data_IF_730285671272
#
_entry.id   IF_730285671272
#
_cell.length_a   1.000
_cell.length_b   1.000
_cell.length_c   1.000
_cell.angle_alpha   90.00
_cell.angle_beta   90.00
_cell.angle_gamma   90.00
#
_symmetry.space_group_name_H-M   'P 1'
#
loop_
_entity.id
_entity.type
_entity.pdbx_description
1 polymer ?
#
# COMPACT_ATOMS: atom_id res chain seq x y z
N UNK A 1 94.05 11.47 21.39
CA UNK A 1 94.57 11.49 20.47
C UNK A 1 93.75 11.87 19.30
N UNK A 2 93.20 12.98 18.92
CA UNK A 2 93.11 13.05 17.38
C UNK A 2 91.35 13.10 17.06
N UNK A 3 90.50 14.19 16.83
CA UNK A 3 90.43 14.95 16.20
C UNK A 3 89.58 14.55 15.50
N UNK A 4 88.23 15.21 14.64
CA UNK A 4 87.70 15.44 13.65
C UNK A 4 86.40 15.83 14.02
N UNK A 5 85.68 17.02 14.28
CA UNK A 5 85.06 18.17 13.43
C UNK A 5 84.35 17.50 11.93
N UNK A 6 83.21 17.65 11.80
CA UNK A 6 82.63 17.98 10.35
C UNK A 6 81.17 18.23 10.47
N UNK A 7 80.53 19.18 10.70
CA UNK A 7 79.67 19.87 10.20
C UNK A 7 78.12 19.75 9.69
N UNK A 8 77.71 20.55 10.42
CA UNK A 8 76.07 21.11 10.28
C UNK A 8 75.42 20.64 8.11
N UNK A 9 74.54 20.33 8.47
CA UNK A 9 73.86 20.27 7.56
C UNK A 9 72.10 20.01 7.81
N UNK A 10 71.42 21.75 7.93
CA UNK A 10 70.31 21.76 8.47
C UNK A 10 69.21 21.02 7.27
N UNK A 11 68.32 19.95 7.29
CA UNK A 11 67.52 19.82 5.83
C UNK A 11 66.12 20.35 6.78
N UNK A 12 65.55 21.70 6.69
CA UNK A 12 64.32 21.72 7.03
C UNK A 12 63.34 20.78 6.22
N UNK A 13 62.67 19.72 6.64
CA UNK A 13 61.49 18.74 6.08
C UNK A 13 60.28 19.57 6.20
N UNK A 14 59.50 20.10 5.22
CA UNK A 14 58.56 20.85 5.10
C UNK A 14 57.26 19.79 5.28
N UNK A 15 57.16 19.14 6.36
CA UNK A 15 55.55 19.03 6.43
C UNK A 15 55.02 19.25 5.79
N UNK A 16 54.31 18.82 4.63
CA UNK A 16 52.92 19.09 4.01
C UNK A 16 51.84 18.35 4.27
N UNK A 17 50.98 18.93 5.51
CA UNK A 17 49.91 18.11 6.33
C UNK A 17 48.55 18.30 4.97
N UNK A 18 48.89 17.22 4.11
CA UNK A 18 47.56 16.69 3.58
C UNK A 18 46.37 16.61 4.62
N UNK A 19 45.66 17.10 4.52
CA UNK A 19 44.18 16.88 5.32
C UNK A 19 43.26 16.16 4.60
N UNK A 20 43.39 15.00 4.50
CA UNK A 20 42.85 13.85 3.56
C UNK A 20 41.28 13.93 4.31
N UNK A 21 40.36 15.15 3.40
CA UNK A 21 38.95 15.02 4.26
C UNK A 21 38.61 13.63 3.83
N UNK A 22 38.06 12.85 4.82
CA UNK A 22 37.45 12.02 4.60
C UNK A 22 35.91 12.50 4.21
N UNK A 23 35.39 12.21 3.08
CA UNK A 23 34.30 12.58 2.54
C UNK A 23 33.68 11.45 2.67
N UNK A 24 33.25 10.88 3.72
CA UNK A 24 31.69 9.67 3.99
C UNK A 24 31.22 9.79 2.81
N UNK A 25 31.25 8.82 2.38
CA UNK A 25 30.09 8.31 0.97
C UNK A 25 28.69 8.24 1.77
N UNK A 26 28.03 9.10 1.26
CA UNK A 26 26.48 9.27 1.66
C UNK A 26 26.13 8.64 1.14
N UNK A 27 25.70 7.52 1.94
CA UNK A 27 25.35 6.27 1.07
C UNK A 27 23.69 6.82 1.16
N UNK A 28 23.98 6.94 -0.60
CA UNK A 28 22.27 7.50 -0.96
C UNK A 28 21.33 5.87 -0.54
N UNK A 29 20.42 6.06 0.20
CA UNK A 29 20.14 4.99 -0.10
C UNK A 29 19.45 4.57 -0.96
N UNK A 30 19.53 3.25 -2.07
CA UNK A 30 19.32 3.23 -2.83
C UNK A 30 17.69 2.71 -2.51
N UNK A 31 16.63 3.25 -2.87
CA UNK A 31 15.14 2.81 -2.71
C UNK A 31 14.98 1.26 -3.56
N UNK A 32 15.30 0.59 -2.98
CA UNK A 32 14.83 -0.16 -3.39
C UNK A 32 13.87 -0.41 -4.32
N UNK A 33 13.73 -0.51 -5.93
CA UNK A 33 12.58 -0.23 -6.50
C UNK A 33 11.73 -1.96 -6.31
N UNK A 34 12.13 -2.71 -5.34
CA UNK A 34 11.53 -3.76 -5.25
C UNK A 34 10.12 -3.97 -4.69
N UNK A 35 9.54 -2.67 -3.92
CA UNK A 35 8.71 -2.51 -3.27
C UNK A 35 7.25 -2.50 -4.19
N UNK A 36 7.17 -2.79 -5.68
CA UNK A 36 6.37 -2.24 -6.30
C UNK A 36 5.88 -3.46 -6.73
N UNK A 37 4.23 -3.70 -6.06
CA UNK A 37 3.51 -4.99 -7.48
C UNK A 37 2.85 -4.09 -8.23
N UNK A 38 2.91 -5.18 -9.21
CA UNK A 38 1.90 -5.08 -10.08
C UNK A 38 0.58 -5.01 -9.77
N UNK A 39 -0.30 -4.65 -10.16
CA UNK A 39 -1.88 -4.52 -10.27
C UNK A 39 -2.64 -4.31 -11.38
N UNK A 40 -3.22 -5.32 -12.23
CA UNK A 40 -4.09 -5.09 -13.50
C UNK A 40 -2.95 -4.15 -14.75
N UNK A 41 -2.02 -4.61 -14.73
CA UNK A 41 -0.66 -3.98 -15.60
C UNK A 41 0.10 -2.74 -15.35
N UNK A 42 -0.72 -2.22 -13.78
CA UNK A 42 0.26 -0.87 -13.17
C UNK A 42 1.01 -1.28 -12.61
N UNK A 43 1.91 -0.52 -12.56
CA UNK A 43 2.59 -0.45 -11.14
C UNK A 43 2.24 0.17 -9.95
N UNK A 44 2.61 0.01 -8.84
CA UNK A 44 1.73 0.50 -7.69
C UNK A 44 2.87 0.90 -7.18
N UNK A 45 2.69 1.93 -6.67
CA UNK A 45 4.30 2.76 -6.08
C UNK A 45 3.44 2.92 -4.59
N UNK A 46 4.81 2.46 -3.96
CA UNK A 46 4.58 3.18 -2.04
C UNK A 46 4.58 4.60 -1.96
N UNK A 47 5.16 5.37 -2.84
CA UNK A 47 5.15 6.38 -2.81
C UNK A 47 3.76 7.39 -3.23
N UNK A 48 3.19 6.73 -3.61
CA UNK A 48 1.69 7.67 -3.76
C UNK A 48 0.68 6.69 -3.28
N UNK A 49 -0.52 7.87 -3.36
CA UNK A 49 -1.70 7.57 -2.39
C UNK A 49 -2.62 6.24 -2.55
N UNK A 50 -3.81 5.48 -2.22
CA UNK A 50 -4.26 4.54 -2.57
C UNK A 50 -5.13 5.22 -3.69
N UNK A 51 -5.75 6.20 -4.23
CA UNK A 51 -6.38 6.70 -5.30
C UNK A 51 -5.32 7.27 -6.42
N UNK A 52 -4.04 7.37 -6.04
CA UNK A 52 -3.54 7.46 -7.33
C UNK A 52 -3.19 6.52 -7.83
N UNK A 53 -2.83 5.34 -7.32
CA UNK A 53 -2.51 4.34 -7.61
C UNK A 53 -3.50 3.55 -8.25
N UNK A 54 -4.74 3.34 -7.55
CA UNK A 54 -5.80 2.59 -8.29
C UNK A 54 -6.21 3.27 -9.70
N UNK A 55 -6.35 4.23 -9.89
CA UNK A 55 -6.63 4.91 -11.10
C UNK A 55 -5.83 4.42 -12.40
N UNK A 56 -4.50 3.99 -12.20
CA UNK A 56 -3.48 3.43 -13.31
C UNK A 56 -3.89 1.92 -13.53
N UNK A 57 -5.01 1.24 -12.62
CA UNK A 57 -5.04 -0.05 -12.51
C UNK A 57 -6.13 -0.19 -13.50
N UNK A 58 -5.96 -1.40 -14.46
CA UNK A 58 -7.17 -2.06 -15.28
C UNK A 58 -8.06 -2.64 -14.59
N UNK A 59 -7.69 -3.27 -13.83
CA UNK A 59 -8.47 -4.41 -13.15
C UNK A 59 -9.47 -3.61 -11.87
N UNK A 60 -9.24 -2.28 -11.46
CA UNK A 60 -10.07 -1.38 -10.78
C UNK A 60 -10.91 -0.47 -11.34
N UNK A 61 -10.88 0.03 -12.75
CA UNK A 61 -11.83 0.76 -13.14
C UNK A 61 -12.62 1.22 -12.92
N UNK A 62 -13.77 -0.12 -12.88
CA UNK A 62 -15.29 -0.34 -11.49
C UNK A 62 -15.42 0.63 -10.05
N UNK A 63 -14.22 0.09 -9.69
CA UNK A 63 -14.38 0.59 -8.25
C UNK A 63 -13.52 1.86 -8.31
N UNK A 64 -12.97 2.33 -9.12
CA UNK A 64 -12.12 3.81 -9.26
C UNK A 64 -14.41 4.60 -9.38
N UNK A 65 -14.40 4.10 -10.88
CA UNK A 65 -15.88 4.92 -10.97
C UNK A 65 -16.70 4.99 -9.75
N UNK A 66 -16.77 3.66 -8.73
CA UNK A 66 -17.72 3.40 -7.81
C UNK A 66 -17.10 4.73 -7.16
N UNK A 67 -15.90 4.60 -6.58
CA UNK A 67 -15.37 5.49 -5.24
C UNK A 67 -15.83 6.86 -5.78
N UNK A 68 -15.66 7.79 -6.70
CA UNK A 68 -15.95 8.53 -7.49
C UNK A 68 -17.35 8.96 -7.33
N UNK A 69 -18.63 8.62 -7.85
CA UNK A 69 -19.92 8.54 -7.77
C UNK A 69 -19.65 8.70 -6.39
N UNK A 70 -19.28 7.88 -5.05
CA UNK A 70 -19.37 7.89 -3.40
C UNK A 70 -19.37 9.07 -3.27
N UNK A 71 -18.39 10.00 -3.84
CA UNK A 71 -17.35 11.26 -3.39
C UNK A 71 -16.53 11.10 -2.52
N UNK A 72 -15.99 9.37 -2.37
CA UNK A 72 -14.94 8.86 -1.48
C UNK A 72 -13.58 9.29 -1.62
N UNK A 73 -13.25 9.99 -2.78
CA UNK A 73 -12.19 10.13 -3.21
C UNK A 73 -11.08 10.79 -2.25
N UNK A 74 -11.56 12.00 -1.70
CA UNK A 74 -11.01 13.03 -0.44
C UNK A 74 -10.42 12.07 0.39
N UNK A 75 -11.69 11.31 1.18
CA UNK A 75 -11.11 9.94 2.11
C UNK A 75 -10.63 9.23 2.14
N UNK A 76 -10.79 8.46 0.95
CA UNK A 76 -9.48 8.09 0.69
C UNK A 76 -8.29 8.37 0.33
N UNK A 77 -7.79 9.79 -0.15
CA UNK A 77 -6.66 10.36 -0.34
C UNK A 77 -6.23 10.71 0.96
N UNK A 78 -6.69 11.03 1.81
CA UNK A 78 -6.60 11.47 3.16
C UNK A 78 -5.64 10.72 3.81
N UNK A 79 -5.26 11.25 4.85
CA UNK A 79 -4.03 10.97 5.76
C UNK A 79 -4.20 9.45 6.57
N UNK A 80 -4.34 8.45 6.26
CA UNK A 80 -4.65 7.30 6.21
C UNK A 80 -3.69 6.93 7.92
N UNK A 81 -3.27 5.70 8.44
CA UNK A 81 -3.82 4.80 7.84
C UNK A 81 -5.00 3.54 7.53
N UNK A 82 -5.14 3.03 6.08
CA UNK A 82 -5.92 2.75 5.66
C UNK A 82 -5.99 1.75 5.31
N UNK A 83 -7.11 0.44 5.61
CA UNK A 83 -6.51 -1.14 4.44
C UNK A 83 -7.88 -1.13 3.66
N UNK A 84 -7.35 -1.47 2.65
CA UNK A 84 -8.62 -0.96 1.40
C UNK A 84 -8.72 -2.81 1.02
N UNK A 85 -9.66 -3.03 1.09
CA UNK A 85 -10.22 -4.58 0.40
C UNK A 85 -10.40 -4.42 -0.89
N UNK A 86 -9.96 -3.91 -2.30
CA UNK A 86 -9.93 -3.75 -3.69
C UNK A 86 -10.55 -4.64 -4.45
N UNK A 87 -11.93 -5.00 -4.70
CA UNK A 87 -12.23 -5.67 -5.59
C UNK A 87 -12.21 -5.49 -7.37
N UNK A 88 -11.53 -6.58 -7.57
CA UNK A 88 -11.53 -6.48 -9.00
C UNK A 88 -12.53 -6.10 -10.05
N UNK A 89 -12.62 -5.82 -11.51
CA UNK A 89 -13.71 -5.80 -12.10
C UNK A 89 -14.22 -6.96 -12.13
N UNK A 90 -13.74 -8.44 -12.11
CA UNK A 90 -13.92 -9.41 -12.37
C UNK A 90 -14.98 -9.73 -10.85
N UNK A 91 -14.92 -9.02 -9.91
CA UNK A 91 -15.69 -9.23 -8.81
C UNK A 91 -16.97 -8.15 -9.02
N UNK A 92 -16.91 -7.35 -9.34
CA UNK A 92 -17.68 -6.74 -9.67
C UNK A 92 -19.05 -7.25 -10.71
N UNK A 93 -18.30 -8.02 -11.68
CA UNK A 93 -18.76 -9.15 -12.64
C UNK A 93 -19.46 -10.55 -12.27
N UNK A 94 -19.69 -10.65 -10.66
CA UNK A 94 -20.11 -11.81 -10.21
C UNK A 94 -21.71 -10.95 -8.98
N UNK A 95 -21.55 -10.03 -9.40
CA UNK A 95 -22.73 -9.17 -8.72
C UNK A 95 -23.90 -9.46 -9.84
N UNK A 96 -25.09 -9.60 -9.28
CA UNK A 96 -26.42 -10.09 -10.63
C UNK A 96 -26.08 -8.77 -11.72
N UNK A 97 -26.77 -9.40 -12.86
CA UNK A 97 -26.50 -8.09 -13.88
C UNK A 97 -27.15 -6.86 -13.63
N UNK A 98 -27.31 -5.59 -13.66
CA UNK A 98 -27.29 -4.08 -13.72
C UNK A 98 -27.22 -3.81 -11.88
N UNK A 99 -26.44 -4.61 -11.06
CA UNK A 99 -26.70 -4.25 -9.33
C UNK A 99 -25.62 -3.04 -9.54
N UNK A 100 -24.22 -3.32 -10.37
CA UNK A 100 -23.28 -2.12 -10.35
C UNK A 100 -23.81 -0.51 -11.08
N UNK A 101 -24.73 -1.12 -11.98
CA UNK A 101 -25.06 0.21 -12.31
C UNK A 101 -26.05 0.82 -12.22
N UNK A 102 -27.05 0.06 -10.85
CA UNK A 102 -27.60 0.74 -10.22
C UNK A 102 -27.16 1.11 -9.13
N UNK A 103 -26.14 0.78 -8.27
CA UNK A 103 -25.09 1.17 -7.48
C UNK A 103 -24.63 2.90 -7.79
N UNK A 104 -24.19 2.68 -8.80
CA UNK A 104 -23.67 4.21 -9.54
C UNK A 104 -24.77 5.14 -9.48
N UNK A 105 -26.03 5.16 -9.76
CA UNK A 105 -26.71 5.61 -9.81
C UNK A 105 -27.02 6.81 -8.41
N UNK A 106 -27.25 8.23 -8.83
CA UNK A 106 -27.13 9.53 -7.70
C UNK A 106 -27.62 8.78 -6.36
N UNK A 107 -29.34 8.19 -6.61
CA UNK A 107 -30.57 8.07 -5.86
C UNK A 107 -29.97 6.89 -5.16
N UNK A 108 -28.88 6.07 -5.25
CA UNK A 108 -28.22 4.62 -4.99
C UNK A 108 -26.87 5.17 -3.95
N UNK A 109 -26.18 6.67 -4.01
CA UNK A 109 -25.18 7.30 -3.42
C UNK A 109 -24.76 6.29 -2.13
N UNK A 110 -25.89 6.48 -1.36
CA UNK A 110 -25.76 6.33 0.21
C UNK A 110 -25.82 4.86 0.46
N UNK A 111 -25.76 3.91 -0.17
CA UNK A 111 -25.69 2.13 -0.24
C UNK A 111 -24.33 1.93 -0.31
N UNK A 112 -24.44 3.26 -2.37
CA UNK A 112 -22.60 2.46 -2.78
C UNK A 112 -21.65 3.21 -2.01
N UNK A 113 -21.91 4.20 -0.92
CA UNK A 113 -20.97 4.36 0.22
C UNK A 113 -21.38 3.77 1.28
N UNK A 114 -22.09 3.16 1.56
CA UNK A 114 -22.22 2.20 2.81
C UNK A 114 -21.29 1.03 2.65
N UNK A 115 -21.53 0.41 1.05
CA UNK A 115 -20.89 -0.96 0.37
C UNK A 115 -19.30 -0.50 0.43
N UNK A 116 -18.85 0.84 -0.25
CA UNK A 116 -17.04 1.23 -0.27
C UNK A 116 -16.30 1.53 0.87
N UNK A 117 -17.18 1.88 2.15
CA UNK A 117 -16.69 1.91 3.57
C UNK A 117 -16.46 0.53 3.71
N UNK A 118 -17.72 -0.11 3.90
CA UNK A 118 -17.23 -1.28 4.47
C UNK A 118 -16.21 -2.43 3.91
N UNK A 119 -15.44 -1.69 2.15
CA UNK A 119 -14.26 -2.44 2.03
C UNK A 119 -13.02 -1.66 3.14
N UNK A 120 -13.37 -0.81 3.77
CA UNK A 120 -11.94 0.15 4.10
C UNK A 120 -12.16 -0.22 5.96
N UNK A 121 -11.23 -0.67 6.13
CA UNK A 121 -10.67 -0.71 7.91
C UNK A 121 -9.63 0.36 7.80
N UNK A 122 -9.81 0.95 9.32
CA UNK A 122 -8.59 2.00 9.54
C UNK A 122 -7.82 0.96 10.07
N UNK A 123 -6.72 1.82 10.46
CA UNK A 123 -5.33 1.32 10.24
C UNK A 123 -4.92 0.32 9.26
N UNK A 124 -3.08 0.27 8.98
CA UNK A 124 -2.39 -0.41 8.03
C UNK A 124 -2.24 -1.98 8.56
N UNK A 125 -2.80 -3.10 7.77
CA UNK A 125 -2.89 -3.98 8.06
C UNK A 125 -2.36 -4.75 6.85
N UNK A 126 -1.58 -5.93 7.34
CA UNK A 126 -0.67 -5.94 6.43
C UNK A 126 -1.06 -8.30 6.53
N UNK A 127 -0.81 -8.44 5.37
CA UNK A 127 -1.41 -10.21 5.94
C UNK A 127 -0.74 -10.97 6.43
N UNK A 128 0.34 -10.35 7.18
CA UNK A 128 0.59 -10.97 8.20
C UNK A 128 -0.17 -10.66 9.82
N UNK A 129 -1.06 -9.42 9.15
CA UNK A 129 -1.71 -9.09 10.52
C UNK A 129 -3.07 -9.57 10.43
N UNK A 130 -3.54 -10.13 9.00
CA UNK A 130 -4.53 -10.93 9.02
C UNK A 130 -4.14 -12.22 9.33
N UNK A 131 -4.36 -12.94 10.79
CA UNK A 131 -4.60 -13.89 11.14
C UNK A 131 -5.76 -14.77 11.06
N UNK A 132 -6.09 -16.31 11.12
CA UNK A 132 -7.04 -16.72 11.29
C UNK A 132 -8.29 -16.43 12.48
N UNK A 133 -9.35 -16.39 12.02
CA UNK A 133 -10.71 -15.92 12.98
C UNK A 133 -10.27 -14.31 13.51
N UNK A 134 -9.29 -13.67 13.10
CA UNK A 134 -9.43 -12.55 13.42
C UNK A 134 -10.85 -11.47 13.29
N UNK A 135 -11.02 -10.56 13.96
CA UNK A 135 -12.32 -9.90 13.29
C UNK A 135 -11.65 -8.17 12.93
N UNK A 136 -12.21 -7.72 11.91
CA UNK A 136 -11.39 -6.60 11.75
C UNK A 136 -13.20 -5.37 11.52
N UNK A 137 -13.24 -4.42 12.53
CA UNK A 137 -14.03 -3.20 12.12
C UNK A 137 -14.01 -2.56 11.07
N UNK A 138 -14.77 -2.29 9.87
CA UNK A 138 -14.74 -1.23 9.02
C UNK A 138 -15.39 0.08 9.22
N UNK A 139 -14.88 1.04 8.28
CA UNK A 139 -15.07 2.15 8.45
C UNK A 139 -16.58 2.52 8.55
N UNK A 140 -17.33 1.93 7.71
CA UNK A 140 -18.94 1.53 8.03
C UNK A 140 -19.24 1.37 9.25
N UNK A 141 -18.24 0.40 10.15
CA UNK A 141 -19.05 0.02 11.43
C UNK A 141 -19.42 -1.44 11.59
N UNK A 142 -19.76 -2.05 10.46
CA UNK A 142 -19.69 -3.42 10.32
C UNK A 142 -17.88 -4.06 10.46
N UNK A 143 -18.51 -5.66 10.70
CA UNK A 143 -17.39 -6.60 11.19
C UNK A 143 -17.28 -7.29 10.08
N UNK A 144 -16.02 -7.53 9.35
CA UNK A 144 -15.08 -8.37 8.96
C UNK A 144 -14.45 -9.55 9.65
N UNK A 145 -14.55 -10.82 9.11
CA UNK A 145 -13.74 -12.21 9.60
C UNK A 145 -12.74 -12.30 8.71
N UNK A 146 -11.63 -12.26 9.03
CA UNK A 146 -10.27 -13.38 8.51
C UNK A 146 -10.74 -14.64 8.57
N UNK A 147 -10.20 -15.65 7.53
CA UNK A 147 -10.12 -16.71 7.16
C UNK A 147 -8.76 -17.26 6.74
N UNK A 148 -8.08 -18.24 7.14
CA UNK A 148 -6.89 -18.69 6.57
C UNK A 148 -7.28 -20.27 6.30
N UNK A 149 -6.98 -20.66 4.75
CA UNK A 149 -7.22 -21.67 4.31
C UNK A 149 -6.39 -21.92 3.50
N UNK A 150 -4.89 -23.10 3.71
CA UNK A 150 -4.11 -23.72 2.46
C UNK A 150 -3.03 -22.93 1.79
N UNK A 151 -2.57 -21.53 3.25
CA UNK A 151 -1.67 -20.74 3.09
C UNK A 151 -2.39 -19.38 2.00
N UNK A 152 -3.93 -19.42 1.83
CA UNK A 152 -4.44 -18.61 1.47
C UNK A 152 -5.15 -17.77 2.34
N UNK A 153 -5.92 -16.35 2.02
CA UNK A 153 -6.57 -15.09 3.15
C UNK A 153 -7.89 -15.18 1.98
N UNK A 154 -8.90 -15.51 3.26
CA UNK A 154 -9.84 -15.46 2.89
C UNK A 154 -10.41 -13.76 3.76
N UNK A 155 -11.51 -12.87 3.01
CA UNK A 155 -12.49 -12.19 4.20
C UNK A 155 -13.86 -12.60 4.17
N UNK A 156 -14.05 -12.40 5.03
CA UNK A 156 -15.85 -13.12 5.17
C UNK A 156 -16.74 -12.04 5.69
N UNK A 157 -17.51 -11.65 4.45
CA UNK A 157 -18.85 -10.18 5.23
C UNK A 157 -19.87 -10.69 6.04
N UNK A 158 -20.51 -10.06 6.77
CA UNK A 158 -21.65 -9.98 7.37
C UNK A 158 -22.90 -11.29 7.02
N UNK A 159 -22.70 -11.70 5.30
CA UNK A 159 -23.77 -12.30 5.14
C UNK A 159 -23.17 -13.87 4.96
N UNK A 160 -22.03 -14.07 5.33
CA UNK A 160 -21.30 -14.89 5.35
C UNK A 160 -20.79 -15.63 3.91
N UNK A 161 -20.34 -14.32 2.86
CA UNK A 161 -19.97 -14.40 2.09
C UNK A 161 -17.92 -14.50 2.03
N UNK A 162 -17.90 -14.88 1.07
CA UNK A 162 -16.04 -15.23 1.10
C UNK A 162 -15.64 -14.29 -0.03
N UNK A 163 -14.38 -13.59 -0.15
CA UNK A 163 -13.56 -13.10 -0.62
C UNK A 163 -12.16 -13.49 -0.68
N UNK A 164 -11.40 -14.11 -1.55
CA UNK A 164 -10.21 -14.02 -1.71
C UNK A 164 -9.08 -13.22 -1.72
N UNK A 165 -8.44 -13.26 -0.96
CA UNK A 165 -7.14 -12.23 -1.21
C UNK A 165 -6.23 -12.55 -2.08
N UNK A 166 -6.12 -12.15 -3.47
CA UNK A 166 -5.05 -12.06 -4.59
C UNK A 166 -4.15 -11.85 -5.04
N UNK A 167 -3.47 -10.42 -4.74
CA UNK A 167 -2.61 -9.72 -4.21
C UNK A 167 -2.60 -9.42 -3.08
N UNK A 168 -1.90 -9.62 -2.02
CA UNK A 168 -1.57 -9.05 -0.78
C UNK A 168 -0.75 -7.89 -0.53
N UNK A 169 -0.47 -7.22 0.48
CA UNK A 169 0.32 -6.29 0.83
C UNK A 169 0.53 -4.94 -0.33
N UNK A 170 -0.44 -4.61 -0.67
CA UNK A 170 -0.16 -3.39 -1.92
C UNK A 170 -0.14 -2.14 -0.96
N UNK A 171 1.50 -2.14 -0.77
CA UNK A 171 1.84 -0.69 0.27
C UNK A 171 1.98 0.63 -0.49
N UNK A 172 0.94 1.37 -0.13
CA UNK A 172 0.60 2.95 -0.65
C UNK A 172 1.10 3.63 0.76
N UNK A 173 0.88 4.59 -0.14
CA UNK A 173 1.68 6.22 1.41
C UNK A 173 1.26 6.62 2.22
N UNK A 174 -0.50 6.21 2.23
CA UNK A 174 -1.53 6.42 3.44
C UNK A 174 -1.80 4.97 3.52
N UNK A 175 -1.69 3.71 3.20
CA UNK A 175 -1.96 2.45 3.65
C UNK A 175 -1.70 1.19 3.17
N UNK A 176 -2.88 0.44 2.76
CA UNK A 176 -2.31 -0.70 2.26
C UNK A 176 -3.37 -1.31 1.05
N UNK A 177 -3.12 -1.93 0.46
CA UNK A 177 -4.56 -2.36 -0.75
C UNK A 177 -3.59 -4.02 -0.37
N UNK A 178 -5.52 -4.88 -0.28
CA UNK A 178 -5.45 -5.71 -0.39
C UNK A 178 -6.40 -6.61 -1.71
N UNK A 179 -6.33 -6.69 -2.47
CA UNK A 179 -6.97 -7.22 -3.92
C UNK A 179 -7.57 -8.16 -3.84
N UNK A 180 -8.76 -8.15 -3.80
CA UNK A 180 -9.62 -9.19 -4.03
C UNK A 180 -11.16 -9.95 -4.84
N UNK A 181 -11.18 -10.92 -4.75
CA UNK A 181 -12.13 -11.35 -6.03
C UNK A 181 -13.07 -11.81 -6.09
N UNK A 182 -13.59 -10.95 -4.91
CA UNK A 182 -15.36 -11.06 -4.74
C UNK A 182 -16.17 -9.72 -3.75
N UNK A 183 -16.96 -8.70 -4.14
CA UNK A 183 -17.50 -7.53 -3.71
C UNK A 183 -17.74 -8.39 -1.95
N UNK A 184 -17.62 -7.26 -1.09
CA UNK A 184 -18.01 -7.53 0.53
C UNK A 184 -19.48 -7.04 0.64
N UNK A 185 -20.46 -7.47 0.83
CA UNK A 185 -21.77 -6.78 1.22
C UNK A 185 -21.79 -6.90 2.21
N UNK A 186 -21.99 -5.60 3.23
CA UNK A 186 -22.44 -5.14 4.89
C UNK A 186 -23.88 -5.97 4.99
N UNK A 187 -24.34 -6.17 6.37
CA UNK A 187 -25.29 -6.48 6.38
C UNK A 187 -26.57 -5.61 6.20
#
# INVERSE_FOLDING_TARGET
MSKGLGILSAAVLCAVMVSTSLVAPVSAKMMRHSDTVMVGGAAMYPSKNIVQNAVHSKDHTTLVAAVKAAGLVGTLSGPGPFTVFAPTNEAFNKLPKGTVATLVKPENKATLTKILTYHVVPGKLEASDLTDGKTLTTVEGDQLTVRRSGGRIYIVDAKGGMSRVTIPNVNQSNGVIHVVNSVLMPG
#
